data_IF_449489320560
#
_entry.id   IF_449489320560
#
_cell.length_a   1.000
_cell.length_b   1.000
_cell.length_c   1.000
_cell.angle_alpha   90.00
_cell.angle_beta   90.00
_cell.angle_gamma   90.00
#
_symmetry.space_group_name_H-M   'P 1'
#
loop_
_entity.id
_entity.type
_entity.pdbx_description
1 polymer ?
#
# COMPACT_ATOMS: atom_id res chain seq x y z
N UNK A 1 -14.68 -12.49 10.12
CA UNK A 1 -15.00 -12.23 8.85
C UNK A 1 -14.71 -10.88 7.94
N UNK A 2 -14.60 -9.44 8.43
CA UNK A 2 -13.98 -8.82 8.28
C UNK A 2 -12.27 -8.63 7.67
N UNK A 3 -11.56 -8.87 8.99
CA UNK A 3 -9.98 -9.18 8.86
C UNK A 3 -9.76 -9.79 7.68
N UNK A 4 -10.19 -11.02 7.05
CA UNK A 4 -9.50 -11.44 5.97
C UNK A 4 -9.62 -10.50 4.75
N UNK A 5 -10.91 -9.59 4.52
CA UNK A 5 -11.03 -8.91 3.60
C UNK A 5 -9.91 -7.52 3.68
N UNK A 6 -9.81 -7.08 5.18
CA UNK A 6 -8.78 -6.14 5.41
C UNK A 6 -7.48 -6.20 4.92
N UNK A 7 -6.89 -7.71 5.11
CA UNK A 7 -5.57 -8.70 4.73
C UNK A 7 -5.20 -8.22 3.49
N UNK A 8 -6.61 -9.14 2.64
CA UNK A 8 -6.54 -8.88 0.59
C UNK A 8 -6.59 -7.45 0.45
N UNK A 9 -7.27 -6.74 0.63
CA UNK A 9 -6.90 -5.06 0.33
C UNK A 9 -5.69 -4.05 0.61
N UNK A 10 -5.26 -4.89 1.94
CA UNK A 10 -4.01 -3.87 2.35
C UNK A 10 -2.66 -4.06 1.23
N UNK A 11 -2.88 -5.56 0.95
CA UNK A 11 -1.82 -6.45 -0.55
C UNK A 11 -1.68 -5.53 -1.68
N UNK A 12 -2.89 -4.28 -1.82
CA UNK A 12 -3.45 -3.95 -3.76
C UNK A 12 -3.49 -2.41 -2.90
N UNK A 13 -3.70 -2.04 -2.41
CA UNK A 13 -4.26 -0.79 -1.69
C UNK A 13 -3.49 -0.12 -0.18
N UNK A 14 -3.43 1.29 -0.09
CA UNK A 14 -3.12 1.92 1.36
C UNK A 14 -4.43 1.60 1.99
N UNK A 15 -4.41 1.01 3.12
CA UNK A 15 -5.40 0.60 3.66
C UNK A 15 -5.71 0.84 5.57
N UNK A 16 -5.72 1.91 5.95
CA UNK A 16 -6.18 2.23 7.67
C UNK A 16 -7.12 1.30 7.34
N UNK A 17 -7.44 0.77 9.15
CA UNK A 17 -8.17 0.06 10.24
C UNK A 17 -8.45 -0.03 10.99
N UNK A 18 -9.67 -0.12 11.68
CA UNK A 18 -9.92 -0.22 13.04
C UNK A 18 -11.23 -1.05 13.34
N UNK A 19 -12.25 -0.55 14.77
CA UNK A 19 -13.27 -1.24 15.00
C UNK A 19 -12.55 -3.08 15.47
N UNK A 20 -12.76 -3.57 16.22
CA UNK A 20 -12.59 -4.51 16.82
C UNK A 20 -11.07 -4.72 16.89
N UNK A 21 -10.22 -4.09 17.04
CA UNK A 21 -8.63 -4.22 17.56
C UNK A 21 -9.26 -4.16 19.32
N UNK A 22 -9.07 -4.71 20.17
CA UNK A 22 -9.09 -4.81 21.27
C UNK A 22 -7.30 -5.37 22.14
N UNK A 23 -6.84 -6.07 21.63
CA UNK A 23 -5.21 -6.55 22.54
C UNK A 23 -4.52 -6.53 21.38
N UNK A 24 -3.18 -6.35 21.68
CA UNK A 24 -1.96 -5.95 21.17
C UNK A 24 -1.82 -7.69 20.00
N UNK A 25 -2.14 -8.38 20.21
CA UNK A 25 -2.61 -9.55 18.97
C UNK A 25 -3.17 -9.62 17.97
N UNK A 26 -3.83 -8.33 18.33
CA UNK A 26 -5.16 -7.93 17.26
C UNK A 26 -4.65 -7.49 16.39
N UNK A 27 -3.80 -6.23 16.94
CA UNK A 27 -3.48 -5.25 16.26
C UNK A 27 -1.86 -5.23 15.12
N UNK A 28 -1.34 -6.48 15.87
CA UNK A 28 0.02 -7.50 15.14
C UNK A 28 -0.71 -7.89 14.00
N UNK A 29 -1.98 -8.66 14.51
CA UNK A 29 -2.34 -9.74 13.07
C UNK A 29 -2.79 -8.80 12.08
N UNK A 30 -3.46 -7.45 11.83
CA UNK A 30 -3.52 -6.83 11.18
C UNK A 30 -2.29 -5.44 10.50
N UNK A 31 -1.36 -5.58 11.71
CA UNK A 31 -0.16 -4.73 11.34
C UNK A 31 0.67 -5.51 10.06
N UNK A 32 0.93 -6.74 10.24
CA UNK A 32 1.68 -7.55 9.58
C UNK A 32 1.45 -8.10 8.03
N UNK A 33 -0.31 -7.73 7.67
CA UNK A 33 -0.79 -7.71 6.39
C UNK A 33 -0.70 -6.09 5.98
N UNK A 34 -0.04 -5.60 5.73
CA UNK A 34 0.31 -4.31 4.93
C UNK A 34 -0.45 -3.35 5.46
N UNK A 35 -1.15 -3.46 6.15
CA UNK A 35 -2.23 -2.43 6.73
C UNK A 35 -1.20 -1.37 7.20
N UNK A 36 -1.64 0.28 6.64
CA UNK A 36 -0.62 1.12 7.14
C UNK A 36 -0.74 2.06 8.05
N UNK A 37 -2.07 1.88 8.77
CA UNK A 37 -2.42 2.37 10.33
C UNK A 37 -3.54 1.69 10.91
N UNK A 38 -3.18 1.50 12.18
CA UNK A 38 -4.41 0.85 13.21
C UNK A 38 -4.70 2.02 13.35
N UNK A 39 -6.60 1.71 14.07
CA UNK A 39 -7.22 2.51 14.51
C UNK A 39 -7.47 2.15 15.49
N UNK A 40 -7.66 2.75 17.27
CA UNK A 40 -7.77 1.73 18.25
C UNK A 40 -8.75 3.03 18.85
N UNK A 41 -9.88 2.67 19.69
CA UNK A 41 -10.54 3.58 20.65
C UNK A 41 -9.35 4.20 22.02
N UNK A 42 -10.03 5.94 22.15
CA UNK A 42 -9.46 6.35 22.86
C UNK A 42 -9.80 5.55 24.40
N UNK A 43 -10.40 4.63 24.90
CA UNK A 43 -10.51 3.94 25.92
C UNK A 43 -9.50 3.13 26.69
N UNK A 44 -8.14 2.65 26.02
CA UNK A 44 -7.19 1.62 26.17
C UNK A 44 -6.26 2.25 26.41
N UNK A 45 -5.64 3.15 27.15
CA UNK A 45 -4.19 3.69 27.35
C UNK A 45 -3.26 2.93 27.21
N UNK A 46 -3.64 1.82 28.00
CA UNK A 46 -2.13 0.64 27.64
C UNK A 46 -1.96 -0.04 26.71
N UNK A 47 -2.92 -0.40 25.84
CA UNK A 47 -3.01 -0.59 24.48
C UNK A 47 -2.49 0.33 23.31
N UNK A 48 -2.80 1.61 23.76
CA UNK A 48 -2.50 2.66 23.13
C UNK A 48 -1.12 3.04 23.22
N UNK A 49 -0.42 2.82 24.19
CA UNK A 49 1.04 2.88 24.47
C UNK A 49 1.88 1.68 23.91
N UNK A 50 1.39 0.49 23.46
CA UNK A 50 2.65 -0.01 23.21
C UNK A 50 2.18 -0.37 21.73
N UNK A 51 1.75 0.21 20.75
CA UNK A 51 1.32 0.05 19.43
C UNK A 51 2.63 1.60 19.00
N UNK A 52 3.46 0.95 17.82
CA UNK A 52 4.00 2.29 16.86
C UNK A 52 3.11 3.04 16.47
N UNK A 53 3.53 4.44 16.93
CA UNK A 53 2.86 5.84 17.07
C UNK A 53 2.66 6.28 15.56
N UNK A 54 3.64 5.87 14.59
CA UNK A 54 4.04 5.96 13.04
C UNK A 54 2.92 5.30 12.36
N UNK A 55 2.19 4.12 13.10
CA UNK A 55 1.07 3.32 12.70
C UNK A 55 0.02 3.13 13.36
N UNK A 56 -0.42 4.55 14.39
CA UNK A 56 -1.59 4.40 15.25
C UNK A 56 -2.64 5.72 15.15
N UNK A 57 -3.73 5.15 14.82
CA UNK A 57 -4.81 6.38 14.91
C UNK A 57 -4.75 6.18 16.13
N UNK A 58 -5.68 7.18 17.23
CA UNK A 58 -6.20 7.14 17.76
C UNK A 58 -7.61 7.53 17.82
N UNK A 59 -9.10 7.23 17.94
CA UNK A 59 -10.25 7.71 17.23
C UNK A 59 -11.02 7.89 18.85
N UNK A 60 -11.87 9.09 19.07
CA UNK A 60 -12.20 9.75 19.56
C UNK A 60 -14.03 10.01 19.08
N UNK A 61 -14.84 9.86 19.91
CA UNK A 61 -16.52 10.32 19.72
C UNK A 61 -16.57 11.27 20.75
N UNK A 62 -17.27 12.37 20.11
CA UNK A 62 -16.88 13.12 21.00
C UNK A 62 -18.93 14.13 20.87
N UNK A 63 -19.53 14.70 21.90
CA UNK A 63 -20.83 14.84 21.80
C UNK A 63 -20.46 16.68 21.61
N UNK A 64 -21.46 17.36 21.47
CA UNK A 64 -21.77 18.82 21.64
C UNK A 64 -21.13 19.58 22.22
N UNK A 65 -20.86 19.22 23.82
CA UNK A 65 -20.25 19.99 25.12
C UNK A 65 -18.61 19.52 24.64
N UNK A 66 -18.22 18.87 23.74
CA UNK A 66 -16.62 18.58 23.39
C UNK A 66 -16.33 17.45 24.53
N UNK A 67 -17.28 16.44 25.16
CA UNK A 67 -16.94 15.00 26.00
C UNK A 67 -16.57 14.00 25.31
N UNK A 68 -15.75 13.35 25.82
CA UNK A 68 -15.54 12.21 25.34
C UNK A 68 -15.94 10.76 25.23
N UNK A 69 -16.86 10.41 24.58
CA UNK A 69 -17.57 8.80 24.55
C UNK A 69 -16.68 7.81 24.20
N UNK A 70 -16.97 6.74 24.88
CA UNK A 70 -16.68 5.50 25.00
C UNK A 70 -17.35 4.45 24.76
N UNK A 71 -17.27 3.13 24.43
CA UNK A 71 -17.89 1.86 24.61
C UNK A 71 -18.53 2.04 23.58
N UNK A 72 -18.47 2.53 21.98
CA UNK A 72 -19.10 2.83 20.85
C UNK A 72 -20.14 3.54 21.48
N UNK A 73 -20.02 4.24 21.57
CA UNK A 73 -20.45 5.85 22.33
C UNK A 73 -21.87 5.62 23.37
N UNK A 74 -21.88 4.67 24.01
CA UNK A 74 -22.68 4.49 25.20
C UNK A 74 -22.14 4.90 26.39
N UNK A 75 -21.32 5.09 26.23
CA UNK A 75 -20.72 6.33 27.80
C UNK A 75 -20.10 7.50 27.70
N UNK A 76 -20.60 8.58 28.54
CA UNK A 76 -20.41 9.69 28.15
C UNK A 76 -19.06 9.84 29.46
N UNK A 77 -17.71 9.75 29.24
CA UNK A 77 -16.55 9.81 30.27
C UNK A 77 -16.56 11.45 30.76
N UNK A 78 -17.05 12.83 30.59
CA UNK A 78 -17.14 13.25 31.03
C UNK A 78 -15.87 14.55 30.95
N UNK A 79 -15.14 13.69 30.13
CA UNK A 79 -13.93 14.12 30.08
C UNK A 79 -13.77 15.08 28.86
N UNK A 80 -13.51 16.79 29.25
CA UNK A 80 -13.46 16.98 27.85
C UNK A 80 -12.01 16.59 26.67
N UNK A 81 -12.41 17.09 25.27
CA UNK A 81 -11.15 16.36 24.53
C UNK A 81 -10.03 16.47 24.49
N UNK A 82 -10.03 17.96 24.91
CA UNK A 82 -8.34 18.90 25.25
C UNK A 82 -7.65 17.85 25.90
N UNK A 83 -8.41 17.93 27.28
CA UNK A 83 -7.63 16.82 28.14
C UNK A 83 -6.97 15.46 27.82
N UNK A 84 -8.24 14.29 27.01
CA UNK A 84 -7.71 13.67 26.92
C UNK A 84 -6.50 13.51 25.07
N UNK A 85 -6.46 14.62 24.82
CA UNK A 85 -5.67 14.74 23.94
C UNK A 85 -4.33 15.15 24.57
N UNK A 86 -4.76 16.05 25.46
CA UNK A 86 -3.16 16.33 26.05
C UNK A 86 -2.58 14.93 26.85
N UNK A 87 -3.69 13.77 27.17
CA UNK A 87 -2.91 12.80 27.92
C UNK A 87 -2.60 11.62 26.43
N UNK A 88 -2.81 11.69 25.28
CA UNK A 88 -2.52 10.96 24.12
C UNK A 88 -1.22 11.54 23.55
N UNK A 89 -0.57 12.77 23.95
CA UNK A 89 0.41 13.74 23.19
C UNK A 89 1.76 12.63 24.56
N UNK A 90 1.02 12.63 25.61
CA UNK A 90 1.93 12.00 27.00
C UNK A 90 2.67 10.94 26.15
N UNK A 91 1.82 9.94 25.49
CA UNK A 91 1.53 8.75 25.33
C UNK A 91 2.06 8.60 23.84
N UNK A 92 3.06 9.87 23.18
CA UNK A 92 3.47 9.54 21.99
C UNK A 92 2.52 9.93 20.47
N UNK A 93 1.03 9.90 21.07
CA UNK A 93 0.25 10.39 19.97
C UNK A 93 0.16 10.77 19.21
N UNK A 94 0.86 10.89 17.47
CA UNK A 94 0.63 12.47 16.86
C UNK A 94 -0.47 12.57 15.72
N UNK A 95 -1.52 11.54 15.67
CA UNK A 95 -2.74 11.20 14.77
C UNK A 95 -3.66 10.77 14.80
N UNK A 96 -5.10 11.96 15.34
CA UNK A 96 -6.42 11.03 16.03
C UNK A 96 -7.16 11.22 14.98
N UNK A 97 -8.31 10.54 15.37
CA UNK A 97 -9.65 10.57 14.63
C UNK A 97 -10.71 11.06 15.07
N UNK A 98 -11.28 12.10 15.07
CA UNK A 98 -12.68 12.77 15.42
C UNK A 98 -14.05 12.87 14.88
N UNK A 99 -14.86 11.98 15.37
CA UNK A 99 -16.12 11.83 15.49
C UNK A 99 -17.32 12.22 16.36
N UNK A 100 -18.09 13.03 15.40
CA UNK A 100 -19.25 13.99 15.63
C UNK A 100 -20.58 13.32 16.09
N UNK A 101 -20.48 12.93 17.14
CA UNK A 101 -21.77 12.02 17.15
C UNK A 101 -23.38 12.89 16.72
N UNK A 102 -23.45 13.99 16.98
CA UNK A 102 -24.60 14.28 16.58
C UNK A 102 -24.82 14.59 15.17
N UNK A 103 -23.74 14.75 14.54
CA UNK A 103 -23.82 14.82 12.48
C UNK A 103 -23.18 13.62 12.21
N UNK A 104 -23.44 12.16 12.79
CA UNK A 104 -23.08 11.20 12.37
C UNK A 104 -24.18 10.02 11.85
N UNK A 105 -24.19 10.08 10.15
CA UNK A 105 -25.58 9.01 9.76
C UNK A 105 -26.29 10.46 8.89
N UNK A 106 -26.74 11.30 9.42
CA UNK A 106 -27.31 12.63 9.51
C UNK A 106 -27.32 12.78 7.43
N UNK A 107 -25.85 12.60 7.20
CA UNK A 107 -25.62 13.85 6.30
C UNK A 107 -26.47 15.18 6.25
N UNK A 108 -25.97 15.68 7.42
CA UNK A 108 -26.80 17.30 7.73
C UNK A 108 -26.17 18.26 7.78
N UNK A 109 -24.66 17.95 7.40
CA UNK A 109 -23.62 19.06 7.35
C UNK A 109 -22.42 18.25 8.80
N UNK A 110 -21.59 19.30 8.29
CA UNK A 110 -20.72 19.48 9.67
C UNK A 110 -20.91 20.47 10.46
N UNK A 111 -20.32 19.73 11.73
CA UNK A 111 -20.38 21.03 13.01
C UNK A 111 -19.05 21.85 12.78
N UNK A 112 -19.47 23.10 11.89
CA UNK A 112 -18.35 23.75 11.65
C UNK A 112 -17.21 25.39 12.86
N UNK A 113 -18.39 25.46 13.33
CA UNK A 113 -17.92 26.14 15.05
C UNK A 113 -16.87 25.25 15.92
N UNK A 114 -18.03 24.26 16.00
CA UNK A 114 -17.19 23.32 16.98
C UNK A 114 -15.65 22.45 16.15
N UNK A 115 -15.75 22.90 14.89
CA UNK A 115 -14.51 22.14 14.34
C UNK A 115 -13.40 22.93 14.37
N UNK A 116 -13.63 24.42 14.22
CA UNK A 116 -12.72 25.79 14.31
C UNK A 116 -12.41 25.76 15.92
N UNK A 117 -13.36 25.60 16.53
CA UNK A 117 -13.10 26.05 18.03
C UNK A 117 -11.52 24.60 18.40
N UNK A 118 -12.53 23.65 17.90
CA UNK A 118 -11.22 22.24 18.12
C UNK A 118 -9.94 22.66 17.86
N UNK A 119 -9.71 23.08 16.56
CA UNK A 119 -8.57 22.97 15.72
C UNK A 119 -7.58 23.72 16.33
N UNK A 120 -7.88 24.55 16.66
CA UNK A 120 -7.13 25.71 17.41
C UNK A 120 -6.78 25.34 18.41
N UNK A 121 -7.38 24.87 19.12
CA UNK A 121 -7.12 24.67 20.91
C UNK A 121 -6.23 23.26 21.07
N UNK A 122 -6.15 21.93 19.91
CA UNK A 122 -5.68 20.77 19.58
C UNK A 122 -4.30 21.23 19.20
N UNK A 123 -3.32 20.82 20.52
CA UNK A 123 -1.87 21.03 20.39
C UNK A 123 -1.32 20.64 18.44
N UNK A 124 0.12 21.49 18.44
CA UNK A 124 0.53 20.48 16.97
C UNK A 124 1.15 19.78 17.09
N UNK A 125 1.37 18.82 18.43
CA UNK A 125 1.98 17.39 18.49
C UNK A 125 1.32 16.52 18.05
N UNK A 126 -0.08 17.31 17.38
CA UNK A 126 -0.92 16.33 16.67
C UNK A 126 -1.01 16.75 15.22
N UNK A 127 0.01 15.85 14.86
CA UNK A 127 -0.05 16.61 13.28
C UNK A 127 -0.85 16.15 12.21
N UNK A 128 -1.76 15.38 12.25
CA UNK A 128 -2.98 15.00 11.42
C UNK A 128 -4.39 14.43 12.53
N UNK A 129 -5.53 15.42 11.82
CA UNK A 129 -6.71 15.20 12.52
C UNK A 129 -7.76 14.48 11.65
N UNK A 130 -8.10 13.46 11.82
CA UNK A 130 -8.78 12.74 10.72
C UNK A 130 -10.84 13.19 11.11
N UNK A 131 -11.25 13.92 10.40
CA UNK A 131 -12.90 14.57 10.85
C UNK A 131 -13.79 13.23 9.90
N UNK A 132 -14.81 12.50 10.74
CA UNK A 132 -15.68 12.30 10.23
C UNK A 132 -17.23 12.42 11.02
N UNK A 133 -17.76 11.76 10.39
CA UNK A 133 -19.16 12.14 10.45
C UNK A 133 -19.47 13.48 9.68
N UNK A 134 -20.71 13.36 9.20
CA UNK A 134 -22.11 14.82 8.77
C UNK A 134 -21.36 15.58 7.40
N UNK A 135 -20.00 14.72 6.78
CA UNK A 135 -19.64 15.54 5.36
C UNK A 135 -20.88 14.87 3.92
N UNK A 136 -21.28 15.83 3.57
CA UNK A 136 -22.36 15.41 2.71
C UNK A 136 -22.00 16.48 0.99
N UNK A 137 -21.24 17.44 1.23
CA UNK A 137 -21.15 18.53 0.42
C UNK A 137 -20.28 18.21 -0.10
N UNK A 138 -19.68 19.42 -1.08
CA UNK A 138 -18.09 19.90 -1.24
C UNK A 138 -17.73 20.84 -0.86
N UNK A 139 -18.51 21.96 -0.18
CA UNK A 139 -18.65 23.37 0.28
C UNK A 139 -17.81 22.79 2.20
N UNK A 140 -18.67 21.51 2.33
CA UNK A 140 -18.21 20.71 3.77
C UNK A 140 -16.42 20.27 2.90
N UNK A 141 -16.18 19.99 2.48
CA UNK A 141 -14.83 19.68 2.14
C UNK A 141 -14.05 21.07 1.83
N UNK A 142 -14.19 21.49 1.04
CA UNK A 142 -13.43 22.94 1.05
C UNK A 142 -13.39 23.25 2.53
N UNK A 143 -14.16 23.90 3.01
CA UNK A 143 -14.29 24.32 4.69
C UNK A 143 -13.30 23.12 5.21
N UNK A 144 -13.51 21.80 5.28
CA UNK A 144 -12.44 21.15 6.48
C UNK A 144 -10.62 20.81 5.61
N UNK A 145 -10.48 21.11 4.32
CA UNK A 145 -9.24 21.54 3.80
C UNK A 145 -8.68 23.00 3.68
N UNK A 146 -9.47 23.85 4.45
CA UNK A 146 -9.26 24.91 4.65
C UNK A 146 -7.84 24.99 5.73
N UNK A 147 -8.34 24.03 6.24
CA UNK A 147 -7.57 23.52 7.69
C UNK A 147 -6.18 22.63 7.36
N UNK A 148 -4.71 23.14 7.18
CA UNK A 148 -3.59 21.96 7.35
C UNK A 148 -3.79 20.78 7.71
N UNK A 149 -3.87 20.51 8.85
CA UNK A 149 -3.69 19.73 9.55
C UNK A 149 -5.04 18.44 9.70
N UNK A 150 -6.21 19.05 8.93
CA UNK A 150 -7.59 18.22 8.97
C UNK A 150 -7.52 17.56 7.39
N UNK A 151 -7.75 16.16 8.01
CA UNK A 151 -8.32 15.12 6.79
C UNK A 151 -9.55 14.77 6.89
N UNK A 152 -10.53 15.14 5.81
CA UNK A 152 -11.58 14.11 5.71
C UNK A 152 -12.11 13.15 5.78
N UNK A 153 -12.84 12.87 6.31
CA UNK A 153 -13.17 10.91 6.23
C UNK A 153 -14.30 10.95 5.75
N UNK A 154 -14.61 10.45 4.41
CA UNK A 154 -16.14 10.15 3.83
C UNK A 154 -16.10 8.79 4.14
N UNK A 155 -17.72 8.73 3.74
CA UNK A 155 -18.77 7.24 4.27
C UNK A 155 -19.34 7.66 3.49
N UNK A 156 -20.91 7.41 4.16
CA UNK A 156 -22.44 7.29 3.42
C UNK A 156 -22.52 8.21 2.60
N UNK A 157 -21.41 9.58 2.50
CA UNK A 157 -21.67 10.81 1.38
C UNK A 157 -21.54 9.73 -0.72
N UNK A 158 -20.39 9.08 -0.28
CA UNK A 158 -20.15 7.95 -1.60
C UNK A 158 -21.06 7.40 -1.53
N UNK A 159 -21.12 6.24 -0.65
CA UNK A 159 -22.38 5.04 -1.02
C UNK A 159 -23.51 5.76 -1.63
N UNK A 160 -23.89 6.92 -0.51
CA UNK A 160 -24.96 7.16 -0.68
C UNK A 160 -25.32 8.36 -2.56
N UNK A 161 -24.29 8.36 -2.85
CA UNK A 161 -23.97 9.50 -4.36
C UNK A 161 -24.34 10.89 -4.39
N UNK A 162 -24.27 11.19 -2.95
CA UNK A 162 -24.19 12.96 -2.56
C UNK A 162 -23.11 13.50 -3.19
N UNK A 163 -21.71 12.86 -3.12
CA UNK A 163 -20.46 13.11 -3.76
C UNK A 163 -19.99 11.96 -4.38
N UNK A 164 -19.46 12.25 -5.80
CA UNK A 164 -18.79 11.49 -6.26
C UNK A 164 -17.37 11.62 -6.45
N UNK A 165 -16.13 10.54 -6.98
CA UNK A 165 -14.37 10.34 -6.84
C UNK A 165 -14.21 11.63 -7.65
N UNK A 166 -15.04 11.98 -9.10
CA UNK A 166 -15.04 13.38 -9.96
C UNK A 166 -14.88 14.85 -9.27
N UNK A 167 -16.18 14.81 -8.41
CA UNK A 167 -16.21 16.38 -7.82
C UNK A 167 -15.24 16.29 -6.85
N UNK A 168 -14.69 15.18 -6.18
CA UNK A 168 -13.76 15.31 -5.23
C UNK A 168 -12.44 15.30 -5.80
N UNK A 169 -12.16 15.39 -6.75
CA UNK A 169 -11.02 15.46 -7.21
C UNK A 169 -10.70 17.01 -7.98
N UNK A 170 -12.26 17.33 -8.55
CA UNK A 170 -11.93 18.87 -9.02
C UNK A 170 -12.11 19.57 -7.77
N UNK A 171 -12.54 19.52 -6.77
CA UNK A 171 -11.95 20.35 -5.48
C UNK A 171 -10.87 20.14 -4.94
N UNK A 172 -10.06 19.57 -5.22
CA UNK A 172 -8.82 19.28 -4.54
C UNK A 172 -7.79 19.99 -5.49
N UNK A 173 -7.93 19.99 -6.92
CA UNK A 173 -7.15 20.18 -8.08
C UNK A 173 -6.98 21.64 -8.04
N UNK A 174 -5.86 21.98 -7.80
CA UNK A 174 -4.88 23.37 -8.60
C UNK A 174 -5.21 23.62 -9.95
N UNK A 175 -6.21 23.98 -10.57
CA UNK A 175 -5.69 24.19 -12.24
C UNK A 175 -5.26 25.04 -12.40
N UNK A 176 -4.49 25.41 -13.70
CA UNK A 176 -4.07 26.82 -14.50
C UNK A 176 -4.51 27.36 -14.91
N UNK A 177 -4.08 28.42 -15.22
CA UNK A 177 -5.29 29.58 -15.89
C UNK A 177 -6.14 29.15 -17.11
N UNK A 178 -5.76 27.95 -17.60
CA UNK A 178 -6.86 28.05 -18.68
C UNK A 178 -7.85 26.51 -18.00
N UNK A 179 -7.67 26.45 -17.35
CA UNK A 179 -8.51 25.54 -16.35
C UNK A 179 -8.30 23.85 -16.82
N UNK A 180 -6.92 23.52 -17.10
CA UNK A 180 -6.34 22.31 -17.09
C UNK A 180 -5.15 22.08 -15.86
N UNK A 181 -5.06 20.25 -15.89
CA UNK A 181 -4.52 19.92 -15.05
C UNK A 181 -2.87 19.17 -15.60
N UNK A 182 -2.21 19.03 -15.37
CA UNK A 182 -0.78 18.59 -16.30
C UNK A 182 -1.29 16.43 -15.41
N UNK A 183 -0.85 15.26 -16.59
CA UNK A 183 -1.54 14.43 -15.96
C UNK A 183 -0.69 13.57 -16.32
N UNK A 184 0.09 12.96 -15.63
CA UNK A 184 0.98 11.77 -16.04
C UNK A 184 0.83 10.27 -15.80
N UNK A 185 0.99 9.70 -17.24
CA UNK A 185 0.01 8.28 -17.29
C UNK A 185 1.60 7.40 -17.25
N UNK A 186 1.27 6.27 -16.14
CA UNK A 186 2.26 5.41 -15.67
C UNK A 186 1.86 4.14 -15.82
N UNK A 187 2.19 3.03 -16.05
CA UNK A 187 1.70 1.43 -15.76
C UNK A 187 1.63 0.95 -14.52
N UNK A 188 1.50 -0.34 -14.57
CA UNK A 188 1.44 -1.09 -13.31
C UNK A 188 3.02 -1.35 -12.78
N UNK A 189 4.36 -1.06 -13.72
CA UNK A 189 5.09 -1.43 -13.39
C UNK A 189 6.25 -0.17 -13.55
N UNK A 190 5.49 0.98 -12.96
CA UNK A 190 5.86 2.42 -12.62
C UNK A 190 6.54 3.07 -14.24
N UNK A 191 6.52 2.66 -15.20
CA UNK A 191 6.99 3.27 -16.68
C UNK A 191 6.03 4.23 -17.28
N UNK A 192 6.48 5.92 -17.38
CA UNK A 192 5.48 6.03 -17.87
C UNK A 192 5.91 6.24 -19.49
N UNK A 193 4.48 5.79 -20.04
CA UNK A 193 3.50 5.87 -20.90
C UNK A 193 3.55 7.22 -21.35
N UNK A 194 3.12 8.49 -21.13
CA UNK A 194 2.54 9.70 -21.61
C UNK A 194 2.37 10.64 -20.37
N UNK A 195 2.27 12.10 -20.85
CA UNK A 195 1.54 13.19 -20.20
C UNK A 195 0.34 13.30 -20.99
N UNK A 196 -0.71 13.79 -20.62
CA UNK A 196 -1.72 14.62 -20.72
C UNK A 196 -2.09 15.68 -20.03
N UNK A 197 -3.20 16.16 -20.71
CA UNK A 197 -4.17 17.42 -19.90
C UNK A 197 -5.13 16.92 -19.69
N UNK A 198 -5.52 17.35 -18.78
CA UNK A 198 -7.13 16.91 -17.97
C UNK A 198 -7.70 18.54 -17.77
N UNK A 199 -9.25 18.57 -17.92
CA UNK A 199 -9.80 19.43 -17.46
C UNK A 199 -11.40 18.77 -15.83
N UNK A 200 -12.43 19.77 -15.70
CA UNK A 200 -12.95 19.21 -15.01
C UNK A 200 -13.72 18.13 -15.70
N UNK A 201 -14.48 18.44 -16.73
CA UNK A 201 -15.12 17.52 -17.85
C UNK A 201 -14.29 16.12 -17.82
N UNK A 202 -13.08 16.03 -18.34
CA UNK A 202 -12.18 14.72 -18.34
C UNK A 202 -11.93 14.53 -16.88
N UNK A 203 -12.06 14.74 -15.65
CA UNK A 203 -11.91 14.07 -14.53
C UNK A 203 -13.24 13.03 -14.71
N UNK A 204 -14.48 14.32 -14.13
CA UNK A 204 -15.13 13.48 -14.43
C UNK A 204 -15.54 11.91 -15.02
N UNK A 205 -15.38 12.34 -16.64
CA UNK A 205 -15.93 11.12 -17.24
C UNK A 205 -14.42 10.07 -16.56
N UNK A 206 -13.47 10.48 -16.49
CA UNK A 206 -12.32 9.67 -15.83
C UNK A 206 -12.59 8.86 -14.72
N UNK A 207 -13.26 9.25 -13.71
CA UNK A 207 -13.79 8.86 -12.49
C UNK A 207 -14.85 7.83 -12.49
N UNK A 208 -15.89 8.23 -13.33
CA UNK A 208 -16.82 7.76 -13.82
C UNK A 208 -17.04 6.49 -14.64
N UNK A 209 -16.53 6.30 -15.41
CA UNK A 209 -16.05 5.47 -16.67
C UNK A 209 -14.79 4.20 -16.26
N UNK A 210 -14.07 4.67 -15.29
CA UNK A 210 -12.61 4.34 -15.04
C UNK A 210 -11.92 4.07 -16.63
N UNK A 211 -12.03 4.87 -17.27
CA UNK A 211 -11.03 4.89 -18.67
C UNK A 211 -10.67 6.12 -18.87
N UNK A 212 -9.01 6.11 -19.39
CA UNK A 212 -8.59 7.79 -19.60
C UNK A 212 -9.17 8.59 -20.42
N UNK A 213 -10.15 9.57 -20.48
CA UNK A 213 -10.06 10.87 -20.71
C UNK A 213 -9.28 11.44 -20.80
N UNK A 214 -9.08 12.30 -21.38
CA UNK A 214 -7.96 13.89 -21.80
C UNK A 214 -8.78 15.13 -22.13
N UNK A 215 -8.53 16.34 -22.53
CA UNK A 215 -8.34 16.83 -22.65
C UNK A 215 -7.84 17.23 -23.60
N UNK A 216 -7.90 17.70 -25.29
CA UNK A 216 -7.33 18.13 -26.14
C UNK A 216 -6.89 19.20 -26.27
N UNK A 217 -5.89 19.93 -25.62
CA UNK A 217 -5.87 21.58 -26.54
C UNK A 217 -6.00 21.97 -27.65
N UNK A 218 -5.55 21.23 -28.46
CA UNK A 218 -5.42 21.40 -30.13
C UNK A 218 -6.82 21.55 -30.09
N UNK A 219 -7.62 20.45 -30.02
CA UNK A 219 -9.32 20.16 -30.56
C UNK A 219 -10.49 20.75 -29.55
N UNK A 220 -9.61 21.49 -28.80
CA UNK A 220 -10.34 22.13 -27.29
C UNK A 220 -11.55 21.10 -26.70
N UNK A 221 -11.78 19.95 -26.98
CA UNK A 221 -12.53 19.14 -26.71
C UNK A 221 -11.99 17.86 -25.65
N UNK A 222 -12.91 17.09 -24.63
CA UNK A 222 -12.37 15.87 -24.31
C UNK A 222 -12.28 14.71 -24.64
N UNK A 223 -11.68 13.76 -24.83
CA UNK A 223 -11.47 12.52 -25.66
C UNK A 223 -11.00 11.67 -24.99
N UNK A 224 -11.81 10.14 -25.00
CA UNK A 224 -11.10 9.02 -24.39
C UNK A 224 -10.43 8.22 -25.34
N UNK A 225 -8.95 8.03 -24.37
CA UNK A 225 -7.46 7.19 -25.17
C UNK A 225 -8.00 6.36 -25.56
N UNK A 226 -7.71 5.76 -26.41
CA UNK A 226 -8.00 4.66 -27.18
C UNK A 226 -9.56 4.63 -27.89
N UNK A 227 -10.49 5.69 -28.30
CA UNK A 227 -11.65 5.28 -28.66
C UNK A 227 -11.47 4.95 -29.98
N UNK A 228 -10.53 5.73 -30.96
CA UNK A 228 -10.31 5.27 -32.52
C UNK A 228 -9.21 3.96 -32.35
N UNK A 229 -8.36 3.64 -31.85
CA UNK A 229 -7.40 2.17 -32.21
C UNK A 229 -8.23 1.40 -31.22
N UNK A 230 -8.99 1.33 -30.45
CA UNK A 230 -9.28 0.26 -29.39
C UNK A 230 -8.26 0.09 -28.15
N UNK A 231 -7.55 0.56 -28.23
CA UNK A 231 -6.70 0.86 -26.79
C UNK A 231 -6.79 1.49 -25.71
N UNK A 232 -7.59 1.07 -25.23
CA UNK A 232 -8.58 2.03 -23.87
C UNK A 232 -7.51 1.82 -22.83
N UNK A 233 -7.11 3.01 -22.17
CA UNK A 233 -6.67 2.75 -21.14
C UNK A 233 -7.87 2.66 -19.86
N UNK A 234 -7.30 1.80 -18.68
CA UNK A 234 -8.36 1.15 -17.82
C UNK A 234 -7.80 1.78 -16.50
N UNK A 235 -8.25 2.74 -15.96
CA UNK A 235 -7.63 3.24 -14.64
C UNK A 235 -7.64 2.50 -13.26
N UNK A 236 -6.39 2.06 -12.68
CA UNK A 236 -6.34 1.71 -11.59
C UNK A 236 -6.17 2.79 -10.53
N UNK A 237 -5.44 3.63 -10.13
CA UNK A 237 -5.34 4.49 -9.66
C UNK A 237 -4.81 6.01 -10.16
N UNK A 238 -5.38 7.17 -9.38
CA UNK A 238 -5.22 8.25 -8.96
C UNK A 238 -4.76 8.89 -8.36
N UNK A 239 -3.54 9.92 -8.23
CA UNK A 239 -2.92 10.61 -7.37
C UNK A 239 -2.34 11.90 -7.70
N UNK A 240 -2.30 12.85 -6.50
CA UNK A 240 -1.95 14.20 -6.80
C UNK A 240 -0.60 14.15 -5.99
N UNK A 241 0.34 15.51 -6.47
CA UNK A 241 1.28 15.93 -5.99
C UNK A 241 0.89 16.65 -5.05
N UNK A 242 2.05 17.52 -3.96
CA UNK A 242 1.91 17.78 -2.43
C UNK A 242 1.32 18.90 -2.57
N UNK A 243 1.06 19.77 -4.04
CA UNK A 243 1.23 20.90 -4.09
C UNK A 243 -0.98 20.91 -5.03
N UNK A 244 -1.29 19.62 -5.55
CA UNK A 244 -2.43 19.41 -6.13
C UNK A 244 -2.51 20.12 -7.54
N UNK A 245 -1.42 20.56 -8.47
CA UNK A 245 -0.73 20.72 -9.55
C UNK A 245 -0.67 20.59 -11.05
N UNK A 246 -0.29 18.52 -10.34
CA UNK A 246 -0.50 17.48 -11.27
C UNK A 246 -1.01 16.04 -10.77
N UNK A 247 -1.46 15.61 -11.46
CA UNK A 247 -1.98 13.90 -11.56
C UNK A 247 -1.01 13.20 -11.77
N UNK A 248 -0.92 11.78 -10.95
CA UNK A 248 -0.45 10.73 -11.69
C UNK A 248 -1.51 9.48 -11.51
N UNK A 249 -1.30 9.12 -12.90
CA UNK A 249 -2.90 8.11 -13.48
C UNK A 249 -2.22 6.97 -13.23
N UNK A 250 -2.06 6.01 -13.09
CA UNK A 250 -1.85 4.78 -13.05
C UNK A 250 -2.74 4.19 -14.09
N UNK A 251 -2.34 3.08 -15.39
CA UNK A 251 -3.61 2.74 -16.00
C UNK A 251 -3.32 0.83 -16.41
N UNK A 252 -3.94 0.27 -16.57
CA UNK A 252 -3.79 -0.89 -16.42
C UNK A 252 -4.51 -1.42 -18.05
N UNK A 253 -3.26 -1.45 -19.06
CA UNK A 253 -3.31 -1.80 -20.12
C UNK A 253 -1.76 -1.93 -20.64
N UNK A 254 -1.58 -3.07 -20.53
CA UNK A 254 -0.50 -3.53 -21.85
C UNK A 254 -0.27 -3.22 -23.10
N UNK A 255 -1.20 -2.49 -23.99
CA UNK A 255 -1.44 -2.13 -25.04
C UNK A 255 -0.98 -0.76 -25.17
N UNK A 256 -0.45 -0.47 -26.24
CA UNK A 256 -0.17 1.23 -27.01
C UNK A 256 -0.36 2.35 -26.33
N UNK A 257 -0.05 3.02 -26.15
CA UNK A 257 -0.30 4.43 -25.51
C UNK A 257 0.02 5.04 -26.46
N UNK A 258 1.32 5.15 -27.65
CA UNK A 258 1.46 6.77 -28.45
C UNK A 258 0.66 6.16 -29.85
N UNK A 259 0.28 7.20 -30.61
CA UNK A 259 -0.44 7.23 -31.72
C UNK A 259 0.31 6.65 -32.97
N UNK A 260 1.68 6.36 -32.58
CA UNK A 260 3.06 5.51 -33.57
C UNK A 260 3.02 4.15 -33.08
N UNK A 261 1.93 3.49 -32.18
CA UNK A 261 1.93 1.89 -32.13
C UNK A 261 2.50 1.64 -30.93
N UNK A 262 3.77 2.07 -30.46
CA UNK A 262 4.87 2.32 -29.43
C UNK A 262 3.34 2.24 -27.80
N UNK A 263 4.28 1.54 -27.41
CA UNK A 263 4.00 1.41 -25.67
C UNK A 263 4.09 3.04 -24.93
N UNK A 264 5.28 3.33 -25.07
CA UNK A 264 5.16 4.70 -24.41
C UNK A 264 5.39 5.68 -25.52
N UNK A 265 5.18 7.02 -25.37
CA UNK A 265 5.20 8.21 -26.10
C UNK A 265 7.11 8.57 -25.48
N UNK A 266 7.50 7.90 -24.69
CA UNK A 266 9.02 8.12 -24.56
C UNK A 266 9.65 7.24 -24.65
N UNK A 267 10.54 7.32 -25.42
CA UNK A 267 11.83 6.32 -25.32
C UNK A 267 12.81 6.05 -24.19
N UNK A 268 13.26 5.16 -23.92
CA UNK A 268 13.98 4.19 -22.90
C UNK A 268 14.53 5.33 -22.00
N UNK A 269 13.84 5.94 -20.76
CA UNK A 269 14.89 7.03 -20.21
C UNK A 269 15.45 6.61 -19.23
N UNK A 270 15.98 5.70 -19.19
CA UNK A 270 16.99 4.60 -18.28
C UNK A 270 17.92 4.09 -19.28
N UNK A 271 19.32 3.98 -18.30
CA UNK A 271 20.03 2.66 -18.53
C UNK A 271 19.73 1.29 -18.20
N UNK A 272 18.66 1.19 -17.26
CA UNK A 272 18.16 0.11 -16.94
C UNK A 272 17.37 -0.35 -17.81
N UNK A 273 17.54 -1.37 -18.83
CA UNK A 273 16.72 -1.89 -19.86
C UNK A 273 15.47 -2.73 -19.54
N UNK A 274 15.67 -3.18 -18.29
CA UNK A 274 14.54 -4.19 -17.31
C UNK A 274 14.60 -4.06 -16.03
N UNK A 275 12.93 -4.36 -15.71
CA UNK A 275 12.81 -4.40 -14.32
C UNK A 275 12.23 -5.80 -14.18
N UNK A 276 12.23 -6.67 -12.77
CA UNK A 276 12.01 -7.58 -12.54
C UNK A 276 10.46 -7.99 -12.75
N UNK A 277 9.74 -7.61 -12.63
CA UNK A 277 8.19 -7.20 -13.04
C UNK A 277 8.14 -7.77 -14.36
N UNK A 278 8.62 -7.04 -15.14
CA UNK A 278 8.03 -7.26 -17.01
C UNK A 278 8.68 -8.38 -16.88
N UNK A 279 10.21 -9.07 -16.38
CA UNK A 279 10.36 -10.26 -16.27
C UNK A 279 9.85 -11.08 -16.16
N UNK A 280 9.33 -10.79 -15.05
CA UNK A 280 8.54 -12.35 -14.42
C UNK A 280 7.23 -12.45 -15.15
N UNK A 281 6.63 -11.65 -15.54
CA UNK A 281 5.37 -11.54 -16.81
C UNK A 281 5.97 -11.75 -17.73
N UNK A 282 6.94 -11.51 -18.41
CA UNK A 282 7.62 -12.71 -19.72
C UNK A 282 7.76 -14.25 -19.34
N UNK A 283 8.20 -14.55 -18.34
CA UNK A 283 8.46 -15.74 -18.12
C UNK A 283 7.20 -16.59 -17.91
N UNK A 284 6.05 -15.67 -16.80
CA UNK A 284 5.01 -16.20 -16.65
C UNK A 284 4.24 -16.83 -18.18
N UNK A 285 3.95 -16.06 -18.96
CA UNK A 285 3.51 -16.02 -20.13
C UNK A 285 3.77 -17.17 -20.87
N UNK A 286 5.19 -17.98 -20.42
CA UNK A 286 6.23 -18.88 -21.41
C UNK A 286 4.72 -20.12 -20.55
N UNK A 287 4.32 -20.63 -19.83
CA UNK A 287 3.41 -21.36 -19.14
C UNK A 287 3.39 -22.54 -19.88
N UNK A 288 2.75 -22.21 -20.96
CA UNK A 288 1.96 -22.88 -21.92
C UNK A 288 2.73 -23.40 -22.98
N UNK A 289 3.68 -23.01 -23.17
CA UNK A 289 4.65 -23.03 -24.52
C UNK A 289 5.58 -23.91 -24.18
N UNK A 290 6.12 -24.54 -25.47
CA UNK A 290 7.32 -25.21 -24.85
C UNK A 290 8.76 -24.49 -25.65
N UNK A 291 9.39 -24.26 -23.93
CA UNK A 291 10.46 -23.27 -24.03
C UNK A 291 10.70 -23.52 -22.95
N UNK A 292 12.15 -23.08 -22.50
CA UNK A 292 13.09 -23.77 -21.16
C UNK A 292 12.01 -22.98 -20.37
N UNK A 293 11.64 -21.86 -20.33
CA UNK A 293 11.10 -21.00 -19.06
C UNK A 293 9.49 -22.31 -18.93
N UNK A 294 8.64 -22.33 -19.71
CA UNK A 294 7.50 -23.05 -19.56
C UNK A 294 7.68 -24.86 -19.42
N UNK A 295 8.60 -25.13 -19.56
CA UNK A 295 9.00 -26.76 -18.81
C UNK A 295 9.56 -26.26 -17.63
N UNK A 296 10.09 -25.60 -17.37
CA UNK A 296 11.07 -25.65 -15.65
C UNK A 296 9.48 -24.97 -14.99
N UNK A 297 8.74 -23.92 -15.32
CA UNK A 297 7.76 -23.87 -14.34
C UNK A 297 6.57 -24.84 -14.34
N UNK A 298 6.50 -25.60 -15.32
CA UNK A 298 5.50 -27.11 -15.27
C UNK A 298 5.78 -27.81 -14.88
N UNK A 299 7.76 -28.09 -13.90
CA UNK A 299 8.32 -28.79 -13.06
C UNK A 299 8.73 -28.06 -11.58
N UNK A 300 8.26 -28.02 -10.89
CA UNK A 300 8.51 -27.45 -9.68
C UNK A 300 10.11 -27.83 -8.72
N UNK A 301 9.85 -29.42 -9.04
CA UNK A 301 11.20 -30.07 -8.68
C UNK A 301 12.41 -29.71 -9.38
N UNK A 302 12.35 -29.33 -10.78
CA UNK A 302 13.52 -29.24 -11.37
C UNK A 302 13.54 -27.73 -11.24
N UNK A 303 13.01 -26.79 -11.28
CA UNK A 303 13.17 -25.16 -10.79
C UNK A 303 13.80 -25.41 -9.68
N UNK A 304 13.15 -26.22 -8.65
CA UNK A 304 14.16 -26.17 -7.05
C UNK A 304 15.74 -26.64 -7.21
N UNK A 305 15.81 -27.92 -8.24
CA UNK A 305 17.20 -28.14 -8.04
C UNK A 305 18.28 -27.69 -8.92
N UNK A 306 17.37 -26.36 -10.00
CA UNK A 306 18.26 -25.79 -10.54
C UNK A 306 18.59 -24.39 -9.85
N UNK A 307 17.33 -23.58 -8.49
CA UNK A 307 17.68 -22.92 -7.72
C UNK A 307 18.83 -23.38 -6.61
N UNK A 308 19.03 -24.70 -6.76
CA UNK A 308 20.24 -25.34 -5.72
C UNK A 308 21.24 -25.07 -6.44
N UNK A 309 21.46 -25.01 -7.38
CA UNK A 309 22.84 -25.36 -8.76
C UNK A 309 23.13 -23.93 -8.79
N UNK A 310 22.32 -23.28 -8.77
CA UNK A 310 22.52 -21.79 -9.35
C UNK A 310 23.23 -20.76 -8.01
N UNK A 311 22.71 -21.43 -6.63
CA UNK A 311 22.94 -20.88 -5.51
C UNK A 311 24.69 -21.36 -5.10
N UNK A 312 25.03 -22.02 -5.51
CA UNK A 312 26.32 -23.36 -5.46
C UNK A 312 27.19 -21.85 -6.22
N UNK A 313 26.53 -21.84 -7.37
CA UNK A 313 27.17 -20.92 -8.58
C UNK A 313 28.00 -19.25 -8.27
N UNK A 314 26.82 -19.23 -7.48
CA UNK A 314 26.48 -17.51 -6.73
C UNK A 314 27.89 -17.71 -5.92
N UNK A 315 27.83 -18.64 -4.80
CA UNK A 315 28.75 -18.63 -3.77
C UNK A 315 30.35 -19.17 -4.10
N UNK A 316 30.33 -19.80 -5.03
CA UNK A 316 31.83 -20.13 -5.69
C UNK A 316 32.29 -19.26 -6.99
N UNK A 317 31.37 -18.15 -7.87
CA UNK A 317 31.61 -17.91 -8.98
C UNK A 317 32.72 -16.22 -8.52
N UNK A 318 33.18 -16.03 -9.62
CA UNK A 318 34.35 -14.91 -9.39
C UNK A 318 33.70 -13.59 -9.66
N UNK A 319 34.15 -12.42 -8.81
CA UNK A 319 33.54 -11.17 -9.06
C UNK A 319 32.81 -10.66 -10.79
N UNK A 320 33.63 -10.99 -11.71
CA UNK A 320 32.89 -10.87 -12.60
C UNK A 320 31.81 -11.63 -13.70
N UNK A 321 31.39 -12.64 -12.88
CA UNK A 321 30.53 -14.07 -12.75
C UNK A 321 29.51 -13.22 -12.09
N UNK A 322 29.61 -12.95 -11.13
CA UNK A 322 28.34 -12.61 -9.76
C UNK A 322 27.40 -12.33 -10.02
N UNK A 323 26.89 -10.94 -10.90
CA UNK A 323 25.99 -10.45 -11.61
C UNK A 323 24.74 -11.80 -12.62
N UNK A 324 25.72 -12.56 -13.57
CA UNK A 324 25.39 -13.60 -13.82
C UNK A 324 24.71 -14.98 -13.14
N UNK A 325 25.01 -14.95 -12.46
CA UNK A 325 24.85 -16.19 -11.30
C UNK A 325 23.54 -16.03 -10.26
N UNK A 326 23.59 -14.50 -10.10
CA UNK A 326 22.59 -13.98 -9.13
C UNK A 326 21.58 -13.86 -9.94
N UNK A 327 21.73 -13.41 -11.04
CA UNK A 327 20.54 -13.11 -12.30
C UNK A 327 19.65 -14.60 -12.42
N UNK A 328 20.34 -15.80 -12.73
CA UNK A 328 19.78 -17.26 -12.96
C UNK A 328 19.40 -17.86 -11.48
N UNK A 329 20.08 -17.04 -10.75
CA UNK A 329 19.18 -17.92 -9.73
C UNK A 329 18.13 -16.99 -9.23
N UNK A 330 17.34 -15.50 -9.77
CA UNK A 330 16.80 -15.37 -9.46
C UNK A 330 15.38 -15.22 -10.50
N UNK A 331 16.20 -15.68 -11.76
CA UNK A 331 15.51 -16.20 -12.72
C UNK A 331 14.66 -17.75 -12.44
N UNK A 332 15.74 -18.70 -12.19
CA UNK A 332 14.87 -19.43 -11.38
C UNK A 332 13.78 -19.57 -10.31
N UNK A 333 14.19 -18.97 -9.45
CA UNK A 333 13.55 -18.35 -8.57
C UNK A 333 12.31 -17.67 -8.62
N UNK A 334 11.95 -17.35 -9.89
CA UNK A 334 10.69 -16.57 -10.30
C UNK A 334 9.92 -17.87 -10.88
N UNK A 335 10.51 -18.76 -11.59
CA UNK A 335 10.03 -20.10 -12.62
C UNK A 335 9.29 -21.00 -11.24
N UNK A 336 10.20 -21.34 -10.72
CA UNK A 336 9.63 -21.60 -8.95
C UNK A 336 8.21 -21.67 -8.21
N UNK A 337 8.48 -19.99 -8.09
CA UNK A 337 7.38 -19.38 -7.56
C UNK A 337 5.95 -19.41 -8.51
N UNK A 338 5.99 -19.41 -9.60
CA UNK A 338 5.03 -19.13 -10.56
C UNK A 338 4.36 -20.81 -10.72
N UNK A 339 5.02 -21.66 -10.97
CA UNK A 339 4.78 -23.10 -10.85
C UNK A 339 4.16 -23.51 -9.65
N UNK A 340 4.29 -23.22 -8.37
CA UNK A 340 3.30 -23.13 -7.67
C UNK A 340 2.32 -22.14 -7.41
N UNK A 341 2.37 -21.47 -8.18
CA UNK A 341 1.29 -20.48 -8.63
C UNK A 341 1.12 -19.09 -7.54
N UNK A 342 2.21 -18.60 -6.95
CA UNK A 342 3.00 -18.01 -6.26
C UNK A 342 3.74 -16.40 -6.86
N UNK A 343 3.25 -15.26 -7.11
CA UNK A 343 4.09 -14.21 -8.00
C UNK A 343 5.03 -13.81 -7.45
N UNK A 344 5.78 -12.87 -8.03
CA UNK A 344 6.52 -11.76 -7.60
C UNK A 344 6.06 -10.81 -6.60
N UNK A 345 4.95 -10.10 -7.15
CA UNK A 345 4.09 -9.22 -6.44
C UNK A 345 3.82 -10.05 -4.94
N UNK A 346 3.57 -10.80 -4.80
CA UNK A 346 3.22 -11.51 -3.44
C UNK A 346 4.55 -11.65 -2.57
N UNK A 347 5.53 -11.89 -3.22
CA UNK A 347 7.05 -11.76 -2.66
C UNK A 347 7.56 -10.41 -2.45
N UNK A 348 6.93 -9.37 -3.16
CA UNK A 348 7.55 -7.93 -2.50
C UNK A 348 6.15 -7.09 -1.75
N UNK A 349 5.06 -7.79 -1.87
CA UNK A 349 4.09 -7.20 -0.88
C UNK A 349 4.92 -7.97 1.09
N UNK A 350 4.65 -9.20 0.68
CA UNK A 350 6.04 -9.67 1.98
C UNK A 350 6.83 -8.85 2.28
N UNK A 351 8.07 -8.54 1.18
CA UNK A 351 9.32 -7.80 1.91
C UNK A 351 8.59 -6.22 2.14
N UNK A 352 7.90 -5.54 1.48
CA UNK A 352 6.96 -4.48 2.39
C UNK A 352 6.50 -4.48 3.37
N UNK A 353 5.94 -5.90 3.99
CA UNK A 353 5.51 -5.70 5.67
C UNK A 353 6.57 -6.12 6.32
N UNK A 354 7.57 -6.85 5.74
CA UNK A 354 8.69 -6.91 6.90
C UNK A 354 9.75 -5.67 6.83
N UNK A 355 9.53 -4.70 5.91
CA UNK A 355 10.04 -3.14 6.22
C UNK A 355 10.08 -2.94 8.00
N UNK A 356 8.73 -3.53 8.31
CA UNK A 356 8.28 -2.52 9.34
C UNK A 356 8.22 -3.59 10.47
N UNK A 357 9.22 -4.95 10.07
CA UNK A 357 8.70 -5.91 11.24
C UNK A 357 10.13 -5.51 11.85
N UNK A 358 9.75 -5.26 13.30
CA UNK A 358 10.73 -4.56 14.63
C UNK A 358 12.35 -5.22 13.97
N UNK A 359 11.84 -6.94 13.95
CA UNK A 359 13.33 -7.41 13.93
C UNK A 359 13.98 -7.46 13.02
N UNK A 360 14.15 -6.80 11.55
CA UNK A 360 15.17 -6.07 11.03
C UNK A 360 16.09 -5.51 11.16
N UNK A 361 15.43 -4.45 11.95
CA UNK A 361 16.24 -3.19 12.87
C UNK A 361 16.91 -3.08 13.86
N UNK A 362 17.68 -4.13 14.42
CA UNK A 362 17.12 -4.82 15.93
C UNK A 362 18.89 -4.48 15.81
N UNK A 363 19.47 -3.60 16.88
CA UNK A 363 20.28 -2.68 16.96
C UNK A 363 21.37 -3.70 17.81
N UNK A 364 21.05 -4.39 18.33
CA UNK A 364 21.38 -5.34 19.33
C UNK A 364 21.80 -6.79 19.20
N UNK A 365 21.88 -6.92 17.95
CA UNK A 365 22.54 -7.96 17.03
C UNK A 365 23.78 -8.50 17.79
N UNK A 366 24.39 -9.27 18.78
CA UNK A 366 25.22 -9.91 18.70
C UNK A 366 26.18 -10.63 17.61
N UNK A 367 27.00 -10.22 17.31
CA UNK A 367 27.72 -10.67 16.19
C UNK A 367 28.64 -11.97 17.15
N UNK A 368 28.56 -13.08 17.31
CA UNK A 368 29.66 -13.48 17.76
C UNK A 368 30.72 -13.18 17.39
N UNK A 369 31.84 -12.85 18.57
CA UNK A 369 33.09 -12.74 18.61
C UNK A 369 34.08 -13.74 18.39
N UNK A 370 33.98 -14.82 17.65
CA UNK A 370 34.62 -16.06 17.41
C UNK A 370 35.41 -16.17 16.14
N UNK A 371 37.03 -16.22 16.42
CA UNK A 371 37.85 -16.17 15.54
C UNK A 371 37.36 -17.89 15.31
N UNK A 372 36.71 -18.08 15.19
CA UNK A 372 36.77 -20.15 14.03
C UNK A 372 36.71 -19.97 12.71
N UNK A 373 37.85 -20.56 12.21
CA UNK A 373 38.35 -20.51 11.02
C UNK A 373 37.36 -22.17 10.40
N UNK A 374 36.03 -22.40 10.96
CA UNK A 374 34.69 -22.90 10.66
C UNK A 374 33.81 -22.45 10.29
N UNK A 375 33.57 -22.85 9.18
CA UNK A 375 32.31 -21.94 8.75
C UNK A 375 31.06 -23.29 8.79
N UNK A 376 29.98 -22.73 9.97
CA UNK A 376 28.91 -23.97 9.94
C UNK A 376 27.76 -23.59 9.12
N UNK A 377 27.21 -24.22 8.57
CA UNK A 377 25.95 -24.26 8.25
C UNK A 377 24.90 -24.63 8.64
N UNK A 378 24.07 -23.66 9.53
CA UNK A 378 23.32 -23.65 10.20
C UNK A 378 21.63 -23.76 9.90
N UNK A 379 21.42 -24.92 9.53
CA UNK A 379 19.46 -24.81 9.07
C UNK A 379 19.07 -24.90 10.39
N UNK A 380 18.14 -23.59 10.41
CA UNK A 380 17.25 -23.36 11.16
C UNK A 380 16.08 -24.17 11.43
N UNK A 381 16.66 -24.98 12.92
CA UNK A 381 15.75 -25.87 13.47
C UNK A 381 14.17 -25.57 14.32
N UNK A 382 13.28 -24.29 13.51
CA UNK A 382 12.51 -23.70 14.50
C UNK A 382 11.25 -23.58 13.36
N UNK A 383 12.21 -23.56 12.04
CA UNK A 383 10.55 -23.02 11.14
C UNK A 383 10.89 -24.45 9.99
N UNK A 384 9.55 -25.17 10.23
CA UNK A 384 9.46 -26.48 9.48
C UNK A 384 10.18 -27.26 9.30
N UNK A 385 10.94 -27.99 10.47
CA UNK A 385 12.28 -28.84 10.39
C UNK A 385 11.76 -29.75 9.74
N UNK A 386 9.88 -30.74 9.79
CA UNK A 386 10.00 -31.79 9.61
C UNK A 386 9.67 -31.92 8.14
N UNK A 387 9.06 -30.51 7.65
CA UNK A 387 8.65 -31.02 6.40
C UNK A 387 9.86 -30.19 5.08
N UNK A 388 10.83 -29.66 5.77
CA UNK A 388 12.04 -29.60 5.23
C UNK A 388 13.02 -31.01 4.91
N UNK A 389 12.81 -31.76 6.48
CA UNK A 389 13.83 -32.80 6.14
C UNK A 389 12.79 -33.70 5.19
N UNK A 390 11.96 -34.11 5.48
CA UNK A 390 10.49 -34.79 4.51
C UNK A 390 11.35 -34.36 3.54
N UNK A 391 10.94 -33.44 2.58
CA UNK A 391 11.27 -32.74 1.37
C UNK A 391 12.27 -32.85 0.58
N UNK A 392 13.47 -32.71 2.02
CA UNK A 392 14.80 -33.45 1.49
C UNK A 392 14.77 -34.91 0.97
N UNK A 393 14.64 -35.25 2.02
CA UNK A 393 14.63 -37.42 1.65
C UNK A 393 13.46 -37.81 0.78
N UNK A 394 12.55 -37.25 0.62
CA UNK A 394 11.47 -37.25 -0.46
C UNK A 394 11.88 -37.25 -2.19
N UNK A 395 11.97 -35.83 -2.12
CA UNK A 395 12.12 -35.27 -3.52
C UNK A 395 13.72 -34.98 -3.95
N UNK A 396 14.69 -34.81 -2.92
CA UNK A 396 16.26 -34.75 -3.28
C UNK A 396 16.90 -36.17 -2.95
N UNK A 397 16.60 -36.80 -1.83
CA UNK A 397 17.40 -38.00 -1.81
C UNK A 397 18.29 -37.55 -0.90
N UNK A 398 18.45 -36.27 0.02
CA UNK A 398 19.01 -36.13 0.86
C UNK A 398 18.55 -36.04 2.27
N UNK A 399 19.54 -37.06 3.42
CA UNK A 399 19.00 -37.07 4.50
C UNK A 399 19.76 -35.88 5.06
N UNK A 400 19.09 -35.18 6.14
CA UNK A 400 19.51 -34.05 7.24
C UNK A 400 19.50 -34.77 8.08
N UNK A 401 20.61 -34.38 8.51
CA UNK A 401 20.76 -34.49 10.40
C UNK A 401 21.26 -33.40 11.26
N UNK A 402 19.74 -33.10 12.27
CA UNK A 402 19.70 -31.79 13.00
C UNK A 402 20.63 -32.14 14.43
N UNK A 403 21.08 -31.30 15.15
CA UNK A 403 21.79 -31.07 16.57
C UNK A 403 20.64 -30.68 17.37
N UNK A 404 20.42 -31.14 18.84
CA UNK A 404 19.61 -30.95 19.09
C UNK A 404 20.37 -29.79 20.40
N UNK A 405 20.26 -28.26 19.12
CA UNK A 405 20.42 -27.05 20.29
C UNK A 405 20.10 -26.14 19.22
N UNK A 406 19.12 -24.95 19.99
CA UNK A 406 19.17 -23.57 19.86
C UNK A 406 20.12 -22.83 20.51
N UNK A 407 21.56 -22.83 20.63
CA UNK A 407 22.63 -22.30 20.99
C UNK A 407 23.45 -22.14 20.24
N UNK A 408 23.99 -20.73 19.49
CA UNK A 408 24.91 -20.82 18.33
C UNK A 408 26.51 -21.70 18.94
#
# INVERSE_FOLDING_TARGET
>A
KNREIIKKLALKYPVHTGGGLRSLSDVEDVLKSNVRRCTVASADDELIAKIPKDRLIVELSINENNEVLIHGRKTNTHVNIITKVNQLIELGVTVISITFVNAEGHLSGIPRKQIQDLVVQIPKNIEKIYIAGGISTMDDLEYLWSFDRIIPQLGSAIWKSKLTIGSIFNGMINFDGNGIVSSIIQDLNGLVKGLCYMNRESIEQTCKTRKLYRYSRKLRKVIMKGATSGDVQHIVRISLDCDMDAMLIIVDSQKSFCHAGKYSCFSLPTSIKANLATLAEHIKSRINQDSYSGRIQRNPQLALAKIMEEFWEVVVAPQDNQVSECSDLLVHLIMYLNGNGISIEDIFNELHARRWAPKLSVENTKIPDEKSNEIIICISASKYPDKTDEFAEEQLGIKITRHSGRNL
#
